data_IF_442169604679
#
_entry.id   IF_442169604679
#
_cell.length_a   1.000
_cell.length_b   1.000
_cell.length_c   1.000
_cell.angle_alpha   90.00
_cell.angle_beta   90.00
_cell.angle_gamma   90.00
#
_symmetry.space_group_name_H-M   'P 1'
#
loop_
_entity.id
_entity.type
_entity.pdbx_description
1 polymer ?
#
# COMPACT_ATOMS: atom_id res chain seq x y z
N UNK A 1 -8.05 22.28 7.55
CA UNK A 1 -7.58 21.33 6.30
C UNK A 1 -8.39 20.37 5.27
N UNK A 2 -8.78 20.84 4.38
CA UNK A 2 -9.47 20.38 3.60
C UNK A 2 -8.90 19.18 3.01
N UNK A 3 -8.67 17.73 3.72
CA UNK A 3 -8.32 16.52 2.85
C UNK A 3 -9.12 16.43 1.82
N UNK A 4 -9.07 16.99 0.74
CA UNK A 4 -9.15 16.89 -0.11
C UNK A 4 -9.65 15.62 -1.17
N UNK A 5 -10.54 15.03 -0.77
CA UNK A 5 -10.64 13.32 -0.65
C UNK A 5 -10.03 12.96 -2.14
N UNK A 6 -8.84 12.59 -1.99
CA UNK A 6 -7.97 11.57 -3.15
C UNK A 6 -8.83 10.74 -3.12
N UNK A 7 -9.44 10.37 -4.41
CA UNK A 7 -10.48 8.98 -4.88
C UNK A 7 -9.63 8.15 -4.82
N UNK A 8 -9.28 7.31 -3.89
CA UNK A 8 -8.41 6.04 -3.87
C UNK A 8 -9.67 4.97 -4.33
N UNK A 9 -9.06 3.59 -5.23
CA UNK A 9 -10.17 3.09 -5.26
C UNK A 9 -9.82 1.64 -4.07
N UNK A 10 -10.53 1.01 -3.49
CA UNK A 10 -10.68 -0.10 -2.85
C UNK A 10 -9.13 -1.31 -2.65
N UNK A 11 -9.32 -1.59 -4.23
CA UNK A 11 -7.46 -2.07 -3.56
C UNK A 11 -6.24 -1.04 -3.26
N UNK A 12 -6.08 -0.28 -3.58
CA UNK A 12 -5.05 1.01 -2.98
C UNK A 12 -5.58 1.61 -1.09
N UNK A 13 -6.26 1.25 -0.55
CA UNK A 13 -6.66 1.18 0.30
C UNK A 13 -6.04 0.02 1.21
N UNK A 14 -6.30 -1.29 0.64
CA UNK A 14 -5.89 -2.17 0.94
C UNK A 14 -4.07 -2.33 1.11
N UNK A 15 -3.67 -1.70 0.32
CA UNK A 15 -2.17 -1.32 0.03
C UNK A 15 -1.86 -0.39 1.11
N UNK A 16 -2.71 0.55 1.27
CA UNK A 16 -2.28 1.30 2.63
C UNK A 16 -2.28 1.14 3.90
N UNK A 17 -3.41 -0.05 3.93
CA UNK A 17 -3.83 -1.27 5.33
C UNK A 17 -2.73 -1.86 5.52
N UNK A 18 -1.84 -2.62 4.22
CA UNK A 18 -0.90 -3.51 4.92
C UNK A 18 0.55 -2.97 5.04
N UNK A 19 0.53 -1.62 4.45
CA UNK A 19 1.70 -0.82 4.98
C UNK A 19 1.75 -0.25 6.30
N UNK A 20 1.04 -0.08 6.47
CA UNK A 20 0.21 0.55 7.81
C UNK A 20 0.41 -0.81 9.23
N UNK A 21 -0.29 -1.49 8.65
CA UNK A 21 0.08 -2.75 9.31
C UNK A 21 1.33 -3.52 9.87
N UNK A 22 2.34 -3.54 8.44
CA UNK A 22 3.80 -3.95 8.85
C UNK A 22 4.55 -3.18 9.51
N UNK A 23 3.76 -1.72 9.10
CA UNK A 23 4.56 -0.48 9.73
C UNK A 23 4.67 -0.52 11.02
N UNK A 24 3.24 -0.67 11.71
CA UNK A 24 3.13 -0.71 13.34
C UNK A 24 3.96 -2.24 14.04
N UNK A 25 3.51 -3.04 12.87
CA UNK A 25 4.18 -4.55 13.68
C UNK A 25 5.45 -4.86 13.51
N UNK A 26 6.08 -4.13 12.67
CA UNK A 26 7.49 -5.06 12.44
C UNK A 26 8.47 -3.58 11.95
N UNK A 27 8.30 -2.19 12.49
CA UNK A 27 8.86 -1.08 11.72
C UNK A 27 9.00 -0.76 10.95
N UNK A 28 8.69 -1.24 9.53
CA UNK A 28 9.03 -1.31 8.25
C UNK A 28 8.28 -2.14 7.39
N UNK A 29 7.69 -0.92 6.21
CA UNK A 29 6.97 -2.13 5.44
C UNK A 29 7.99 -2.58 3.81
N UNK A 30 8.34 -3.85 3.85
CA UNK A 30 9.45 -4.22 2.84
C UNK A 30 8.18 -4.76 1.42
N UNK A 31 8.38 -4.79 0.17
CA UNK A 31 7.95 -5.29 -0.97
C UNK A 31 7.22 -6.52 -1.12
N UNK A 32 8.75 -7.57 -0.52
CA UNK A 32 8.18 -8.33 -0.14
C UNK A 32 6.82 -9.00 0.81
N UNK A 33 7.33 -8.37 1.95
CA UNK A 33 6.09 -8.58 2.81
C UNK A 33 4.70 -8.04 2.71
N UNK A 34 4.26 -7.01 1.80
CA UNK A 34 3.15 -6.50 1.43
C UNK A 34 2.99 -7.66 0.08
N UNK A 35 3.38 -8.24 -0.43
CA UNK A 35 3.12 -9.08 -1.47
C UNK A 35 2.54 -10.37 -0.53
N UNK A 36 3.53 -11.03 0.52
CA UNK A 36 2.70 -12.10 0.79
C UNK A 36 1.25 -11.55 1.92
N UNK A 37 1.36 -10.52 2.21
CA UNK A 37 0.42 -10.01 3.09
C UNK A 37 -0.96 -10.06 2.05
N UNK A 38 -0.83 -9.48 1.00
CA UNK A 38 -2.06 -9.24 0.31
C UNK A 38 -2.11 -10.41 -0.79
N UNK A 39 -1.18 -11.20 -0.62
CA UNK A 39 -1.52 -12.79 -1.58
C UNK A 39 -1.24 -12.34 -3.14
N UNK A 40 -0.44 -11.29 -3.66
CA UNK A 40 0.06 -10.61 -4.97
C UNK A 40 1.48 -10.53 -5.02
N UNK A 41 1.72 -10.51 -6.23
CA UNK A 41 2.64 -10.67 -6.99
C UNK A 41 3.77 -9.61 -6.93
N UNK A 42 4.92 -9.62 -6.32
CA UNK A 42 5.95 -8.44 -6.58
C UNK A 42 6.12 -7.38 -7.37
N UNK A 43 5.77 -7.71 -8.68
CA UNK A 43 5.67 -6.27 -9.04
C UNK A 43 4.05 -5.83 -9.45
N UNK A 44 3.34 -6.70 -8.67
CA UNK A 44 2.09 -5.46 -8.51
C UNK A 44 2.12 -4.41 -8.01
N UNK A 45 2.84 -5.23 -6.27
CA UNK A 45 3.04 -4.36 -5.48
C UNK A 45 3.67 -2.74 -5.96
N UNK A 46 4.98 -3.17 -6.62
CA UNK A 46 5.73 -2.18 -7.17
C UNK A 46 4.83 -0.85 -8.03
N UNK A 47 3.68 -1.68 -8.96
CA UNK A 47 2.59 -1.10 -9.81
C UNK A 47 1.88 -0.33 -9.10
N UNK A 48 1.33 -0.67 -7.75
CA UNK A 48 0.54 0.14 -7.17
C UNK A 48 1.36 1.11 -5.84
N UNK A 49 2.41 0.87 -5.44
CA UNK A 49 3.14 2.23 -5.00
C UNK A 49 3.60 3.21 -6.05
N UNK A 50 4.20 3.10 -7.08
CA UNK A 50 3.87 3.77 -8.27
C UNK A 50 2.75 4.58 -8.77
N UNK A 51 1.98 4.22 -8.28
CA UNK A 51 0.60 4.70 -8.77
C UNK A 51 0.40 5.82 -7.54
N UNK A 52 0.41 4.97 -6.23
CA UNK A 52 -0.12 5.99 -5.10
C UNK A 52 1.26 7.37 -5.02
N UNK A 53 2.08 6.81 -4.99
CA UNK A 53 3.22 8.10 -5.42
C UNK A 53 3.07 8.81 -6.25
N UNK A 54 1.96 9.17 -7.38
CA UNK A 54 1.61 9.84 -7.81
C UNK A 54 0.35 10.92 -7.92
N UNK A 55 -0.27 10.21 -6.54
CA UNK A 55 -1.45 11.12 -6.17
C UNK A 55 -1.41 11.86 -4.85
#
# INVERSE_FOLDING_TARGET
>A
MAIDKIKLTASQEDYLEAIWALIWKEGIARVGDIAEWLGVSTPSVIGALKTLAKR
#
